data_IF_476411128155
#
_entry.id   IF_476411128155
#
_cell.length_a   1.000
_cell.length_b   1.000
_cell.length_c   1.000
_cell.angle_alpha   90.00
_cell.angle_beta   90.00
_cell.angle_gamma   90.00
#
_symmetry.space_group_name_H-M   'P 1'
#
loop_
_entity.id
_entity.type
_entity.pdbx_description
1 polymer ?
#
# COMPACT_ATOMS: atom_id res chain seq x y z
N UNK A 1 7.20 6.93 -22.72
CA UNK A 1 7.80 5.91 -21.97
C UNK A 1 8.64 6.98 -20.64
N UNK A 2 9.16 7.93 -20.46
CA UNK A 2 9.50 9.00 -19.41
C UNK A 2 8.31 9.38 -18.74
N UNK A 3 7.32 9.95 -19.42
CA UNK A 3 6.10 10.47 -18.63
C UNK A 3 5.13 9.77 -18.02
N UNK A 4 5.16 8.44 -18.47
CA UNK A 4 4.41 6.98 -17.59
C UNK A 4 5.27 6.65 -16.73
N UNK A 5 6.73 6.58 -16.34
CA UNK A 5 7.58 6.34 -15.56
C UNK A 5 7.24 7.47 -14.11
N UNK A 6 7.08 8.46 -14.78
CA UNK A 6 7.10 9.56 -14.22
C UNK A 6 5.77 9.77 -12.81
N UNK A 7 4.57 9.34 -13.59
CA UNK A 7 3.47 9.10 -13.06
C UNK A 7 3.53 8.18 -12.06
N UNK A 8 4.50 6.92 -11.68
CA UNK A 8 4.72 5.84 -10.97
C UNK A 8 5.09 6.45 -10.12
N UNK A 9 5.74 7.67 -9.62
CA UNK A 9 6.49 8.28 -8.46
C UNK A 9 5.30 8.71 -7.83
N UNK A 10 4.36 9.42 -8.60
CA UNK A 10 3.38 10.08 -7.98
C UNK A 10 2.46 9.38 -7.40
N UNK A 11 2.28 8.24 -8.16
CA UNK A 11 1.22 7.03 -7.23
C UNK A 11 1.79 6.71 -6.28
N UNK A 12 3.29 6.26 -6.20
CA UNK A 12 3.62 5.46 -5.09
C UNK A 12 3.60 6.48 -3.84
N UNK A 13 3.74 7.79 -3.73
CA UNK A 13 4.16 8.98 -3.20
C UNK A 13 2.59 9.03 -2.14
N UNK A 14 1.43 9.17 -3.14
CA UNK A 14 0.23 9.15 -2.88
C UNK A 14 -0.13 7.51 -2.22
N UNK A 15 0.11 6.96 -3.06
CA UNK A 15 0.05 5.73 -1.78
C UNK A 15 0.39 5.55 -0.75
N UNK A 16 1.81 6.28 -0.45
CA UNK A 16 2.59 6.05 0.70
C UNK A 16 1.51 7.22 1.83
N UNK A 17 1.70 8.22 1.51
CA UNK A 17 0.87 9.16 2.18
C UNK A 17 -0.95 8.69 2.69
N UNK A 18 -1.77 8.02 1.60
CA UNK A 18 -3.18 7.22 2.28
C UNK A 18 -2.58 6.31 2.92
N UNK A 19 -1.81 5.27 2.91
CA UNK A 19 -1.28 4.35 3.86
C UNK A 19 -1.19 5.29 5.23
N UNK A 20 -0.14 5.74 5.60
CA UNK A 20 0.15 6.44 6.69
C UNK A 20 -1.34 7.54 7.29
N UNK A 21 -1.65 8.00 6.49
CA UNK A 21 -3.12 8.50 7.18
C UNK A 21 -4.30 7.63 7.18
N UNK A 22 -3.87 6.41 7.42
CA UNK A 22 -5.34 5.18 7.75
C UNK A 22 -6.38 5.13 6.32
N UNK A 23 -6.15 6.04 5.47
CA UNK A 23 -7.10 6.35 4.22
C UNK A 23 -7.39 5.03 3.25
N UNK A 24 -7.37 3.57 3.78
CA UNK A 24 -7.51 2.47 3.01
C UNK A 24 -7.91 2.67 1.68
N UNK A 25 -9.44 3.00 1.78
CA UNK A 25 -10.01 3.25 0.32
C UNK A 25 -9.24 3.95 -0.98
N UNK A 26 -9.08 5.06 0.10
CA UNK A 26 -8.08 5.98 -1.25
C UNK A 26 -7.11 5.00 -1.46
N UNK A 27 -6.05 4.65 -0.76
CA UNK A 27 -5.41 3.74 -0.94
C UNK A 27 -5.20 2.71 -2.21
N UNK A 28 -6.21 1.92 -1.99
CA UNK A 28 -6.79 1.17 -2.50
C UNK A 28 -7.35 1.53 -4.30
N UNK A 29 -7.26 2.84 -4.42
CA UNK A 29 -7.69 3.35 -5.41
C UNK A 29 -6.61 3.84 -6.22
N UNK A 30 -5.74 4.28 -5.46
CA UNK A 30 -4.51 4.48 -6.18
C UNK A 30 -3.49 3.48 -6.40
N UNK A 31 -3.55 2.54 -5.94
CA UNK A 31 -2.94 1.14 -6.35
C UNK A 31 -4.11 0.16 -7.34
N UNK A 32 -4.98 0.57 -7.49
CA UNK A 32 -5.42 -0.40 -8.78
C UNK A 32 -4.57 1.03 -9.89
N UNK A 33 -4.92 2.10 -10.07
CA UNK A 33 -4.09 2.79 -11.01
C UNK A 33 -2.56 2.61 -11.37
N UNK A 34 -2.00 2.34 -10.56
CA UNK A 34 -0.57 1.69 -10.42
C UNK A 34 -0.69 0.66 -11.11
N UNK A 35 -1.35 -0.40 -10.78
CA UNK A 35 -1.48 -1.52 -11.41
C UNK A 35 -2.21 -1.22 -12.97
N UNK A 36 -2.80 -0.54 -13.46
CA UNK A 36 -2.82 -0.11 -14.35
C UNK A 36 -1.78 0.17 -15.34
N UNK A 37 -1.26 1.21 -14.64
CA UNK A 37 -0.31 1.79 -14.93
C UNK A 37 0.97 1.40 -15.49
N UNK A 38 1.60 -0.14 -14.58
CA UNK A 38 2.35 -0.96 -14.50
C UNK A 38 2.09 -1.95 -15.52
N UNK A 39 0.90 -2.56 -15.85
CA UNK A 39 0.61 -3.37 -16.89
C UNK A 39 0.88 -3.28 -18.23
N UNK A 40 0.24 -1.64 -18.31
CA UNK A 40 0.45 -0.56 -19.40
C UNK A 40 2.18 -1.05 -19.50
N UNK A 41 2.90 -0.16 -19.19
CA UNK A 41 4.40 -0.51 -19.15
C UNK A 41 5.37 -1.37 -19.50
N UNK A 42 4.73 -2.52 -19.17
CA UNK A 42 4.84 -3.59 -19.16
C UNK A 42 4.59 -4.65 -20.42
N UNK A 43 3.34 -4.07 -20.97
CA UNK A 43 2.58 -4.55 -22.30
C UNK A 43 3.49 -4.63 -23.63
N UNK A 44 3.98 -3.41 -23.57
CA UNK A 44 4.97 -2.95 -24.91
C UNK A 44 5.52 -3.71 -24.84
N UNK A 45 6.19 -4.47 -25.63
CA UNK A 45 7.15 -5.78 -26.19
C UNK A 45 8.18 -4.71 -26.69
N UNK A 46 8.11 -3.61 -27.12
CA UNK A 46 9.60 -3.46 -27.71
C UNK A 46 10.23 -2.40 -26.49
N UNK A 47 10.23 -3.01 -24.40
CA UNK A 47 10.93 -2.14 -24.18
C UNK A 47 12.44 -1.91 -23.78
N UNK A 48 12.83 -1.30 -24.75
CA UNK A 48 14.03 -0.78 -24.69
C UNK A 48 14.20 0.17 -23.38
N UNK A 49 14.66 0.19 -22.38
CA UNK A 49 14.80 1.09 -20.90
C UNK A 49 16.21 1.26 -20.90
N UNK A 50 16.65 2.61 -20.43
CA UNK A 50 17.95 2.80 -20.25
C UNK A 50 18.48 2.81 -18.71
N UNK A 51 19.56 2.31 -18.48
CA UNK A 51 19.73 2.07 -17.30
C UNK A 51 18.94 2.37 -16.20
N UNK A 52 19.47 3.84 -16.45
CA UNK A 52 18.23 5.07 -15.65
C UNK A 52 16.85 4.66 -14.97
N UNK A 53 15.97 3.79 -16.26
CA UNK A 53 14.98 3.70 -15.93
C UNK A 53 14.80 2.47 -15.28
N UNK A 54 15.69 1.79 -15.31
CA UNK A 54 15.73 0.08 -14.68
C UNK A 54 16.25 0.79 -13.64
N UNK A 55 16.98 1.32 -12.95
CA UNK A 55 17.34 1.57 -11.50
C UNK A 55 15.86 2.70 -10.75
N UNK A 56 15.28 3.37 -11.61
CA UNK A 56 14.30 3.81 -11.20
C UNK A 56 13.01 2.87 -11.15
N UNK A 57 13.01 1.80 -11.63
CA UNK A 57 11.60 0.51 -11.56
C UNK A 57 11.97 -0.30 -10.35
N UNK A 58 13.11 -0.29 -10.11
CA UNK A 58 14.21 -1.07 -8.93
C UNK A 58 13.92 -0.89 -7.26
N UNK A 59 13.72 1.29 -7.60
CA UNK A 59 13.66 1.95 -6.47
C UNK A 59 12.02 1.92 -6.13
N UNK A 60 11.26 2.04 -7.20
CA UNK A 60 9.81 1.50 -6.94
C UNK A 60 9.12 0.56 -6.61
N UNK A 61 10.06 -0.56 -6.90
CA UNK A 61 9.83 -2.45 -6.31
C UNK A 61 9.93 -2.53 -4.95
N UNK A 62 11.04 -1.67 -4.56
CA UNK A 62 11.83 -1.32 -2.98
C UNK A 62 10.57 -0.68 -2.04
N UNK A 63 10.30 0.30 -2.82
CA UNK A 63 8.94 1.14 -1.88
C UNK A 63 7.88 0.32 -1.55
N UNK A 64 7.64 -0.43 -2.83
CA UNK A 64 6.07 -1.41 -2.60
C UNK A 64 6.68 -2.14 -1.87
N UNK A 65 7.98 -3.01 -1.91
CA UNK A 65 7.75 -3.89 -0.90
C UNK A 65 7.91 -2.85 0.49
N UNK A 66 8.33 -2.18 1.26
CA UNK A 66 8.33 -1.59 2.37
C UNK A 66 6.91 -0.82 2.84
N UNK A 67 6.64 -0.62 1.85
CA UNK A 67 5.02 -0.28 2.17
C UNK A 67 4.04 -1.44 2.78
N UNK A 68 4.38 -2.35 2.14
CA UNK A 68 3.41 -4.00 2.05
C UNK A 68 4.06 -4.16 3.40
N UNK A 69 5.08 -4.21 3.91
CA UNK A 69 5.55 -4.47 5.19
C UNK A 69 5.17 -3.47 6.36
N UNK A 70 5.21 -2.11 5.99
CA UNK A 70 4.38 -1.08 6.84
C UNK A 70 2.80 -1.71 7.18
N UNK A 71 2.03 -2.10 5.86
CA UNK A 71 0.59 -2.82 6.01
C UNK A 71 0.70 -3.71 6.87
N UNK A 72 1.90 -4.61 6.52
CA UNK A 72 0.96 -6.22 7.27
C UNK A 72 1.24 -5.47 8.74
N UNK A 73 2.53 -4.86 9.19
CA UNK A 73 2.47 -4.44 10.38
C UNK A 73 1.22 -3.46 11.35
N UNK A 74 0.78 -2.67 10.74
CA UNK A 74 -0.46 -1.69 11.03
C UNK A 74 -1.32 -2.96 11.29
N UNK A 75 -2.06 -3.90 9.80
CA UNK A 75 -3.12 -4.99 10.60
C UNK A 75 -2.60 -5.49 11.70
N UNK A 76 -1.47 -6.18 11.74
CA UNK A 76 -1.49 -7.38 12.89
C UNK A 76 -1.42 -5.82 14.34
N UNK A 77 -1.25 -4.66 14.53
CA UNK A 77 -1.42 -3.83 15.57
C UNK A 77 -3.29 -3.66 15.46
N UNK A 78 -4.18 -3.37 14.68
CA UNK A 78 -4.93 -3.34 14.34
C UNK A 78 -6.24 -4.71 15.36
N UNK A 79 -5.62 -5.96 14.27
CA UNK A 79 -5.57 -7.29 15.21
C UNK A 79 -5.93 -7.15 16.88
N UNK A 80 -4.62 -6.72 16.79
CA UNK A 80 -4.46 -6.73 18.46
C UNK A 80 -5.83 -5.94 19.27
N UNK A 81 -5.33 -4.96 18.78
CA UNK A 81 -6.29 -3.57 19.80
C UNK A 81 -8.00 -4.47 19.31
N UNK A 82 -7.99 -4.92 18.46
CA UNK A 82 -9.65 -5.61 18.31
C UNK A 82 -9.55 -6.87 18.74
N UNK A 83 -8.73 -7.60 19.14
CA UNK A 83 -8.73 -8.38 20.45
C UNK A 83 -9.17 -8.22 21.44
N UNK A 84 -8.15 -7.22 21.94
CA UNK A 84 -8.53 -6.51 23.53
C UNK A 84 -9.57 -5.74 23.92
N UNK A 85 -10.02 -5.35 22.60
CA UNK A 85 -11.57 -4.76 22.60
C UNK A 85 -12.65 -5.47 23.04
N UNK A 86 -12.84 -6.46 21.82
CA UNK A 86 -13.82 -7.53 22.10
C UNK A 86 -13.55 -8.30 23.57
N UNK A 87 -12.46 -8.68 24.30
CA UNK A 87 -12.19 -9.56 25.30
C UNK A 87 -12.78 -8.03 26.69
N UNK A 88 -12.41 -6.95 26.60
CA UNK A 88 -12.80 -5.87 27.20
C UNK A 88 -14.71 -5.80 27.33
N UNK A 89 -14.86 -5.72 26.23
CA UNK A 89 -16.50 -6.12 26.13
C UNK A 89 -17.17 -7.25 26.45
N UNK A 90 -15.99 -8.50 26.51
CA UNK A 90 -17.12 -9.49 27.39
C UNK A 90 -16.75 -9.21 28.88
N UNK A 91 -16.07 -8.54 29.48
CA UNK A 91 -15.68 -8.33 30.58
C UNK A 91 -16.81 -7.49 31.09
N UNK A 92 -16.91 -6.25 30.16
CA UNK A 92 -18.13 -5.33 30.55
C UNK A 92 -19.08 -5.96 30.89
N UNK A 93 -19.87 -6.89 29.79
CA UNK A 93 -20.76 -7.51 30.03
C UNK A 93 -21.41 -8.62 31.45
N UNK A 94 -19.96 -9.51 31.09
CA UNK A 94 -20.16 -10.43 32.58
C UNK A 94 -20.71 -9.54 34.19
N UNK A 95 -19.90 -8.37 33.84
CA UNK A 95 -19.46 -7.37 35.09
C UNK A 95 -21.25 -6.46 35.14
N UNK A 96 -21.64 -6.78 33.99
CA UNK A 96 -23.23 -5.88 33.84
C UNK A 96 -24.34 -7.03 34.14
N UNK A 97 -24.18 -8.70 34.13
CA UNK A 97 -25.43 -9.55 34.15
C UNK A 97 -25.07 -10.28 35.90
N UNK A 98 -24.28 -8.88 36.53
CA UNK A 98 -24.22 -9.65 37.95
C UNK A 98 -25.07 -8.38 38.62
#
# INVERSE_FOLDING_TARGET
MSGELDKLADYLEDLEAHCVAGELDKAETTLSKLDVSLRSIFSNTALNLSEQQVQYLQNCYTNIVDLNAKLQMQKADVTSQLSKHMGNQKKINAYKSI
#
